data_IF_358900811158
#
_entry.id   IF_358900811158
#
_cell.length_a   1.000
_cell.length_b   1.000
_cell.length_c   1.000
_cell.angle_alpha   90.00
_cell.angle_beta   90.00
_cell.angle_gamma   90.00
#
_symmetry.space_group_name_H-M   'P 1'
#
loop_
_entity.id
_entity.type
_entity.pdbx_description
1 polymer ?
#
# COMPACT_ATOMS: atom_id res chain seq x y z
N UNK A 1 24.73 -58.05 4.08
CA UNK A 1 23.61 -57.18 3.75
C UNK A 1 24.14 -55.65 4.13
N UNK A 2 24.29 -55.10 2.68
CA UNK A 2 24.82 -53.53 2.57
C UNK A 2 23.61 -53.02 1.65
N UNK A 3 23.33 -51.92 2.39
CA UNK A 3 21.51 -51.81 1.83
C UNK A 3 22.33 -50.03 1.24
N UNK A 4 22.11 -49.89 0.19
CA UNK A 4 22.49 -48.11 -0.06
C UNK A 4 21.50 -47.49 -0.65
N UNK A 5 21.27 -46.19 -0.31
CA UNK A 5 20.07 -45.55 -0.02
C UNK A 5 20.42 -44.02 -1.00
N UNK A 6 19.74 -43.98 -1.71
CA UNK A 6 19.74 -42.87 -2.87
C UNK A 6 19.61 -41.76 -2.70
N UNK A 7 20.23 -40.51 -2.48
CA UNK A 7 19.40 -39.40 -2.05
C UNK A 7 19.52 -38.58 -3.43
N UNK A 8 18.59 -38.71 -3.91
CA UNK A 8 17.83 -37.27 -5.40
C UNK A 8 17.36 -36.41 -4.60
N UNK A 9 17.49 -35.78 -4.10
CA UNK A 9 16.96 -34.33 -3.72
C UNK A 9 16.99 -33.13 -4.33
N UNK A 10 16.25 -33.07 -6.20
CA UNK A 10 16.03 -32.13 -6.47
C UNK A 10 15.12 -30.43 -6.32
N UNK A 11 16.28 -29.61 -5.50
CA UNK A 11 15.94 -28.78 -4.91
C UNK A 11 16.00 -27.60 -6.17
N UNK A 12 14.48 -27.27 -6.94
CA UNK A 12 14.83 -26.10 -7.71
C UNK A 12 14.04 -25.07 -6.95
N UNK A 13 14.47 -23.78 -7.47
CA UNK A 13 14.52 -22.02 -6.56
C UNK A 13 12.88 -22.32 -6.10
N UNK A 14 12.47 -22.00 -4.59
CA UNK A 14 11.27 -21.97 -4.07
C UNK A 14 11.55 -20.11 -4.10
N UNK A 15 11.75 -19.46 -5.32
CA UNK A 15 11.24 -17.61 -4.95
C UNK A 15 9.95 -17.46 -4.96
N UNK A 16 9.78 -17.61 -3.76
CA UNK A 16 8.70 -16.53 -2.60
C UNK A 16 9.19 -16.24 -1.59
N UNK A 17 9.46 -14.87 -1.08
CA UNK A 17 10.09 -14.80 0.81
C UNK A 17 9.26 -14.77 1.18
N UNK A 18 8.41 -15.97 1.85
CA UNK A 18 7.41 -16.61 2.33
C UNK A 18 8.03 -16.92 4.32
N UNK A 19 8.82 -15.61 4.79
CA UNK A 19 9.09 -16.03 6.02
C UNK A 19 8.15 -16.50 6.72
N UNK A 20 8.12 -16.96 7.81
CA UNK A 20 6.71 -17.25 8.84
C UNK A 20 6.45 -16.04 9.03
N UNK A 21 5.53 -15.47 9.48
CA UNK A 21 5.11 -14.49 9.80
C UNK A 21 3.70 -13.78 9.16
N UNK A 22 3.27 -13.95 8.17
CA UNK A 22 2.46 -13.40 7.39
C UNK A 22 1.14 -14.19 7.55
N UNK A 23 0.93 -14.88 8.64
CA UNK A 23 -0.59 -15.14 9.46
C UNK A 23 -0.91 -13.88 9.46
N UNK A 24 -1.83 -13.16 9.04
CA UNK A 24 -2.86 -12.50 9.28
C UNK A 24 -3.61 -13.17 10.35
N UNK A 25 -3.32 -12.52 11.02
CA UNK A 25 -4.22 -12.64 12.94
C UNK A 25 -5.68 -11.67 12.52
N UNK A 26 -6.48 -13.41 12.78
CA UNK A 26 -7.64 -12.32 12.73
C UNK A 26 -8.21 -11.52 13.81
N UNK A 27 -8.81 -10.44 13.62
CA UNK A 27 -9.11 -9.65 14.51
C UNK A 27 -9.68 -10.04 15.86
N UNK A 28 -9.21 -10.97 16.90
CA UNK A 28 -9.91 -10.79 18.03
C UNK A 28 -9.43 -9.48 18.82
N UNK A 29 -10.71 -8.81 18.76
CA UNK A 29 -10.50 -7.66 19.94
C UNK A 29 -11.46 -6.46 19.35
N UNK A 30 -11.58 -5.90 19.83
CA UNK A 30 -12.36 -3.95 19.74
C UNK A 30 -11.06 -3.38 19.16
N UNK A 31 -11.23 -3.19 17.93
CA UNK A 31 -9.98 -1.86 17.26
C UNK A 31 -10.60 -0.72 17.75
N UNK A 32 -10.87 -0.46 18.14
CA UNK A 32 -12.32 0.90 18.59
C UNK A 32 -13.36 1.13 17.64
N UNK A 33 -13.74 2.41 17.96
CA UNK A 33 -15.02 2.93 17.50
C UNK A 33 -14.52 4.07 16.69
N UNK A 34 -15.18 3.55 15.10
CA UNK A 34 -15.39 4.66 13.99
C UNK A 34 -16.21 5.60 13.91
N UNK A 35 -15.32 6.92 14.21
CA UNK A 35 -16.36 8.37 14.31
C UNK A 35 -17.11 8.93 13.23
N UNK A 36 -17.90 9.54 12.88
CA UNK A 36 -18.14 9.81 12.23
C UNK A 36 -17.07 11.34 11.22
N UNK A 37 -16.17 12.05 12.10
CA UNK A 37 -15.40 12.90 12.17
C UNK A 37 -14.29 11.84 11.30
N UNK A 38 -13.88 13.32 9.83
CA UNK A 38 -12.80 12.65 9.36
C UNK A 38 -11.70 13.97 9.58
N UNK A 39 -10.50 13.44 9.42
CA UNK A 39 -9.21 14.21 9.16
C UNK A 39 -9.39 15.36 8.17
N UNK A 40 -8.12 16.38 7.67
CA UNK A 40 -8.20 16.99 7.63
C UNK A 40 -8.01 16.79 5.39
N UNK A 41 -7.58 15.61 5.47
CA UNK A 41 -7.29 14.12 4.13
C UNK A 41 -8.45 13.50 4.25
N UNK A 42 -9.53 13.91 4.49
CA UNK A 42 -10.98 12.80 4.05
C UNK A 42 -10.77 11.43 5.09
N UNK A 43 -9.39 11.07 5.77
CA UNK A 43 -9.83 9.80 6.47
C UNK A 43 -10.85 10.00 8.20
N UNK A 44 -11.28 8.71 7.65
CA UNK A 44 -11.96 8.62 9.14
C UNK A 44 -11.47 8.45 10.28
N UNK A 45 -11.99 8.69 11.69
CA UNK A 45 -10.94 8.67 12.81
C UNK A 45 -11.62 7.17 13.31
N UNK A 46 -10.54 6.69 14.02
CA UNK A 46 -10.94 5.30 14.87
C UNK A 46 -10.54 5.92 16.25
N UNK A 47 -11.39 5.96 17.22
CA UNK A 47 -11.26 6.45 18.88
C UNK A 47 -10.45 5.00 19.22
N UNK A 48 -9.88 5.45 20.51
CA UNK A 48 -9.61 4.23 21.45
C UNK A 48 -9.47 5.11 22.59
N UNK A 49 -9.30 4.28 23.86
CA UNK A 49 -8.82 4.80 24.97
C UNK A 49 -7.68 5.37 24.81
N UNK A 50 -7.62 6.50 25.97
CA UNK A 50 -6.01 7.22 26.13
C UNK A 50 -5.08 6.56 26.50
N UNK A 51 -5.66 5.64 27.60
CA UNK A 51 -4.99 3.94 28.27
C UNK A 51 -3.69 3.33 27.01
N UNK A 52 -4.42 3.08 26.40
CA UNK A 52 -4.35 1.75 25.33
C UNK A 52 -3.86 2.57 23.67
N UNK A 53 -4.08 3.75 23.61
CA UNK A 53 -3.64 4.33 22.27
C UNK A 53 -2.05 4.41 22.00
N UNK A 54 -2.01 3.84 20.91
CA UNK A 54 -0.61 4.26 20.26
C UNK A 54 -0.27 6.21 20.26
N UNK A 55 1.20 6.16 20.12
CA UNK A 55 1.58 7.36 20.41
C UNK A 55 2.96 7.58 19.24
N UNK A 56 3.06 8.66 19.00
CA UNK A 56 3.98 9.00 18.14
C UNK A 56 5.02 10.29 18.43
N UNK A 57 6.15 10.44 18.03
CA UNK A 57 7.19 11.60 18.01
C UNK A 57 7.77 11.63 17.10
N UNK A 58 8.29 12.68 16.74
CA UNK A 58 9.22 12.72 15.46
C UNK A 58 10.30 13.87 15.91
N UNK A 59 11.54 13.37 15.43
CA UNK A 59 12.82 14.43 15.46
C UNK A 59 13.45 14.50 13.87
N UNK A 60 12.99 15.80 13.81
CA UNK A 60 14.00 16.20 12.13
C UNK A 60 15.25 16.30 12.37
N UNK A 61 16.34 15.92 11.53
CA UNK A 61 17.68 16.61 11.67
C UNK A 61 17.70 17.12 10.05
N UNK A 62 18.95 18.13 9.91
CA UNK A 62 19.06 18.34 8.51
C UNK A 62 19.77 17.62 7.74
N UNK A 63 19.51 16.99 6.75
CA UNK A 63 20.36 16.00 5.72
C UNK A 63 21.21 16.81 5.05
N UNK A 64 22.82 16.27 4.62
CA UNK A 64 23.59 17.32 3.99
C UNK A 64 23.36 17.17 2.48
N UNK A 65 22.99 16.31 1.89
CA UNK A 65 22.14 16.64 0.76
C UNK A 65 21.24 16.89 0.39
N UNK A 66 20.47 17.86 1.42
CA UNK A 66 18.99 18.57 1.79
C UNK A 66 17.61 17.63 2.18
N UNK A 67 17.06 18.91 2.66
CA UNK A 67 15.98 18.02 3.42
C UNK A 67 16.37 17.85 5.04
N UNK A 68 15.71 16.72 4.96
CA UNK A 68 15.63 16.41 6.55
C UNK A 68 15.64 14.90 6.71
N UNK A 69 16.08 14.31 7.52
CA UNK A 69 16.03 13.17 7.74
C UNK A 69 15.20 13.38 9.21
N UNK A 70 14.05 12.25 9.30
CA UNK A 70 13.25 12.20 10.45
C UNK A 70 13.42 10.60 11.11
N UNK A 71 13.33 11.12 12.32
CA UNK A 71 13.46 9.26 13.42
C UNK A 71 11.74 9.68 14.27
N UNK A 72 11.18 9.08 13.82
CA UNK A 72 9.53 8.36 14.81
C UNK A 72 9.99 7.57 15.84
N UNK A 73 10.12 8.28 16.93
CA UNK A 73 9.57 7.34 18.17
C UNK A 73 8.01 6.75 18.77
N UNK A 74 7.82 5.44 18.23
CA UNK A 74 6.31 5.07 18.64
C UNK A 74 6.53 4.07 19.67
N UNK A 75 5.09 4.27 20.58
CA UNK A 75 4.57 3.28 21.77
C UNK A 75 3.45 2.86 21.62
N UNK A 76 3.43 1.71 21.71
CA UNK A 76 1.71 1.10 21.74
C UNK A 76 1.55 1.05 20.22
N UNK A 77 2.47 1.33 18.99
CA UNK A 77 2.13 1.08 17.98
C UNK A 77 3.60 -0.01 17.23
N UNK A 78 2.87 -0.60 16.40
CA UNK A 78 4.04 -1.42 15.31
C UNK A 78 3.34 -1.63 13.73
N UNK A 79 4.63 -1.03 12.85
CA UNK A 79 4.57 -0.75 11.65
C UNK A 79 4.31 -2.25 10.93
N UNK A 80 3.11 -2.63 10.03
CA UNK A 80 2.83 -3.64 9.99
C UNK A 80 2.46 -3.31 8.32
N UNK A 81 3.87 -3.13 7.69
CA UNK A 81 3.87 -2.90 6.10
C UNK A 81 3.28 -3.76 4.95
N UNK A 82 3.31 -5.42 5.69
CA UNK A 82 2.80 -6.57 4.79
C UNK A 82 1.07 -6.57 5.10
N UNK A 83 0.84 -5.93 5.73
CA UNK A 83 -0.48 -6.02 6.34
C UNK A 83 -0.76 -4.60 5.95
N UNK A 84 -0.69 -3.40 5.16
CA UNK A 84 -1.40 -2.49 4.52
C UNK A 84 -2.68 -2.75 3.59
N UNK A 85 -3.54 -1.79 4.04
CA UNK A 85 -4.82 -2.43 2.97
C UNK A 85 -5.67 -3.47 4.03
N UNK A 86 -5.33 -4.30 4.59
CA UNK A 86 -6.19 -4.96 5.73
C UNK A 86 -7.00 -4.43 6.75
N UNK A 87 -7.56 -5.43 7.62
CA UNK A 87 -8.82 -4.85 8.70
C UNK A 87 -7.47 -4.00 10.09
N UNK A 88 -8.47 -2.82 10.55
CA UNK A 88 -7.24 -2.40 11.56
C UNK A 88 -6.85 -3.35 12.85
N UNK A 89 -6.09 -3.74 13.57
CA UNK A 89 -5.45 -4.55 14.84
C UNK A 89 -5.24 -3.17 15.60
N UNK A 90 -5.26 -3.53 16.90
CA UNK A 90 -4.95 -2.65 18.05
C UNK A 90 -3.61 -2.20 17.59
N UNK A 91 -3.41 -0.73 17.71
CA UNK A 91 -2.04 -0.65 17.41
C UNK A 91 -0.97 -1.13 16.61
N UNK A 92 -1.67 -0.99 15.32
CA UNK A 92 -0.71 -1.99 14.08
C UNK A 92 -1.42 -0.66 12.85
N UNK A 93 -0.47 -0.51 11.86
CA UNK A 93 -0.55 -0.11 10.68
C UNK A 93 0.67 1.00 10.01
N UNK A 94 0.79 2.21 9.65
CA UNK A 94 1.32 2.65 8.57
C UNK A 94 1.35 4.46 9.32
N UNK A 95 2.50 5.24 9.41
CA UNK A 95 2.42 6.46 9.55
C UNK A 95 2.14 7.54 7.73
N UNK A 96 1.49 8.70 8.11
CA UNK A 96 1.32 9.11 7.14
C UNK A 96 2.11 10.48 7.17
N UNK A 97 2.92 11.12 6.10
CA UNK A 97 3.77 12.12 6.32
C UNK A 97 2.81 13.03 5.61
N UNK A 98 2.63 14.49 6.57
CA UNK A 98 1.71 15.27 5.74
C UNK A 98 2.69 16.65 5.75
N UNK A 99 3.30 17.34 4.88
CA UNK A 99 3.91 18.25 4.39
C UNK A 99 3.59 19.73 4.44
N UNK A 100 3.32 20.68 4.90
CA UNK A 100 2.61 22.06 5.00
C UNK A 100 1.14 21.74 4.65
N UNK A 101 0.50 21.03 4.99
CA UNK A 101 -1.20 20.32 5.15
C UNK A 101 -1.43 19.38 3.96
N UNK A 102 -0.38 19.15 2.86
CA UNK A 102 -0.65 18.24 2.09
C UNK A 102 0.12 17.01 2.53
N UNK A 103 -1.06 15.54 1.84
CA UNK A 103 0.21 14.50 2.38
C UNK A 103 0.64 13.92 1.36
N UNK A 104 2.07 13.57 1.30
CA UNK A 104 2.98 13.20 0.62
C UNK A 104 3.66 12.44 0.62
N UNK A 105 4.00 11.50 1.70
CA UNK A 105 4.37 10.09 1.59
C UNK A 105 3.77 8.68 3.15
N UNK A 106 3.95 7.75 2.92
CA UNK A 106 3.55 6.85 3.83
C UNK A 106 5.06 6.40 4.33
N UNK A 107 5.33 5.82 5.62
CA UNK A 107 5.99 5.10 6.36
C UNK A 107 6.00 4.46 7.27
N UNK A 108 6.61 3.24 6.81
CA UNK A 108 6.30 1.71 7.20
C UNK A 108 7.25 1.46 8.33
N UNK A 109 8.56 2.49 8.48
CA UNK A 109 9.35 2.25 9.42
C UNK A 109 9.63 3.34 10.76
N UNK A 110 10.25 3.36 11.77
CA UNK A 110 10.56 4.43 12.02
C UNK A 110 12.09 5.90 11.57
N UNK A 111 12.33 5.72 10.16
CA UNK A 111 12.99 6.15 9.62
C UNK A 111 12.41 6.94 8.06
N UNK A 112 12.43 7.98 7.85
CA UNK A 112 12.12 8.65 6.94
C UNK A 112 13.08 9.87 6.31
N UNK A 113 13.18 10.28 4.92
CA UNK A 113 13.34 11.92 4.28
C UNK A 113 11.68 12.93 3.82
N UNK A 114 12.39 14.14 4.15
CA UNK A 114 11.81 15.11 4.00
C UNK A 114 12.07 16.06 2.93
N UNK A 115 11.51 16.68 1.61
CA UNK A 115 12.04 17.22 1.08
C UNK A 115 12.45 18.52 1.33
N UNK A 116 13.78 19.43 0.91
CA UNK A 116 13.53 20.37 1.20
C UNK A 116 12.47 21.67 1.06
N UNK A 117 12.15 22.58 1.81
CA UNK A 117 11.21 23.58 1.29
C UNK A 117 9.75 23.38 2.69
N UNK A 118 9.91 22.28 3.04
CA UNK A 118 8.77 21.65 4.11
C UNK A 118 9.29 22.81 4.93
N UNK A 119 8.10 23.42 5.35
CA UNK A 119 8.26 23.88 7.00
C UNK A 119 7.87 23.47 7.91
N UNK A 120 6.51 23.37 7.81
CA UNK A 120 5.63 21.95 8.95
C UNK A 120 5.70 20.52 8.16
N UNK A 121 5.94 20.00 9.41
CA UNK A 121 5.58 18.54 9.24
C UNK A 121 4.93 17.63 9.91
N UNK A 122 3.83 16.91 9.56
CA UNK A 122 2.56 16.30 10.28
C UNK A 122 3.25 14.58 10.24
N UNK A 123 3.10 14.36 11.47
CA UNK A 123 3.22 12.66 11.56
C UNK A 123 2.11 11.99 11.79
N UNK A 124 1.14 11.25 10.84
CA UNK A 124 0.32 10.50 11.72
C UNK A 124 0.01 9.58 11.77
N UNK A 125 -0.41 8.79 12.10
CA UNK A 125 -0.37 7.33 12.67
C UNK A 125 -1.82 6.96 12.51
N UNK A 126 -1.71 5.30 11.06
CA UNK A 126 -3.25 5.14 10.17
C UNK A 126 -2.88 3.88 11.12
N UNK A 127 -4.18 2.78 10.93
CA UNK A 127 -4.79 1.72 11.06
C UNK A 127 -4.19 1.19 9.59
N UNK A 128 -3.84 -0.29 9.31
CA UNK A 128 -3.91 -0.72 8.28
C UNK A 128 -5.31 -0.65 7.40
N UNK A 129 -6.30 -0.33 7.60
CA UNK A 129 -7.32 -0.22 6.97
C UNK A 129 -7.58 1.61 6.46
N UNK A 130 -6.49 2.34 6.92
CA UNK A 130 -6.10 3.50 6.55
C UNK A 130 -7.41 4.42 7.17
N UNK A 131 -7.89 3.86 8.65
CA UNK A 131 -8.59 4.89 9.33
C UNK A 131 -7.30 5.43 10.36
N UNK A 132 -7.51 6.65 10.45
CA UNK A 132 -6.65 7.62 11.69
C UNK A 132 -6.46 6.82 13.29
N UNK A 133 -5.92 6.83 14.01
CA UNK A 133 -5.69 6.75 14.92
C UNK A 133 -6.13 7.68 15.73
N UNK A 134 -7.06 7.83 16.77
CA UNK A 134 -7.51 8.97 17.46
C UNK A 134 -7.75 8.76 19.05
N UNK A 135 -7.60 9.97 19.34
CA UNK A 135 -7.99 9.82 21.26
C UNK A 135 -8.46 11.16 21.33
N UNK A 136 -9.75 11.32 22.26
CA UNK A 136 -10.92 11.82 22.40
C UNK A 136 -11.55 12.62 21.38
N UNK A 137 -11.29 11.86 20.01
CA UNK A 137 -11.58 12.84 18.31
C UNK A 137 -10.57 13.75 18.17
N UNK A 138 -9.26 13.70 18.48
CA UNK A 138 -8.06 14.24 17.97
C UNK A 138 -7.22 13.40 17.44
N UNK A 139 -6.46 13.56 16.25
CA UNK A 139 -5.65 12.46 15.88
C UNK A 139 -4.86 12.04 16.55
N UNK A 140 -4.17 10.79 16.33
CA UNK A 140 -2.84 10.79 16.83
C UNK A 140 -1.58 10.77 16.05
N UNK A 141 -1.41 11.73 16.34
CA UNK A 141 0.40 12.82 15.08
C UNK A 141 1.13 13.36 16.25
N UNK A 142 2.04 13.82 15.27
CA UNK A 142 2.81 14.66 16.48
C UNK A 142 3.35 15.89 15.02
N UNK A 143 4.13 17.02 15.63
CA UNK A 143 4.28 18.25 14.37
C UNK A 143 5.46 18.63 14.69
N UNK A 144 5.91 19.27 13.86
CA UNK A 144 7.53 19.90 13.66
C UNK A 144 7.34 20.62 13.19
N UNK A 145 8.14 21.91 13.78
CA UNK A 145 8.47 23.37 12.21
C UNK A 145 9.53 22.44 11.86
N UNK A 146 9.97 22.67 10.38
CA UNK A 146 11.16 22.22 9.76
C UNK A 146 11.98 23.91 9.84
N UNK A 147 12.66 24.34 10.51
CA UNK A 147 13.17 25.79 10.44
C UNK A 147 15.06 25.83 9.15
N UNK A 148 14.93 26.24 8.75
CA UNK A 148 15.92 26.51 7.80
C UNK A 148 17.03 26.20 8.74
N UNK A 149 17.92 25.27 8.69
CA UNK A 149 19.12 24.66 9.17
C UNK A 149 20.33 25.43 8.35
N UNK A 150 21.31 26.32 8.99
CA UNK A 150 22.19 27.19 7.44
C UNK A 150 22.92 26.01 6.88
N UNK A 151 22.53 25.98 5.54
CA UNK A 151 23.06 25.53 4.33
C UNK A 151 24.43 26.30 4.33
N UNK A 152 25.31 24.52 5.24
CA UNK A 152 26.74 24.93 4.59
C UNK A 152 27.27 24.18 3.40
N UNK A 153 27.57 24.80 3.03
CA UNK A 153 27.88 24.46 1.44
C UNK A 153 28.98 23.97 1.29
N UNK A 154 29.54 22.53 1.43
CA UNK A 154 30.77 21.93 1.14
C UNK A 154 30.66 21.38 -0.38
N UNK A 155 32.07 21.62 -0.81
CA UNK A 155 32.11 21.62 -2.20
C UNK A 155 31.58 20.22 -3.14
N UNK A 156 31.87 19.94 -3.77
CA UNK A 156 31.94 18.71 -4.91
C UNK A 156 32.91 17.75 -4.91
N UNK A 157 33.49 16.94 -4.89
CA UNK A 157 34.03 15.68 -5.97
C UNK A 157 33.80 15.04 -6.84
N UNK A 158 34.57 14.88 -7.55
CA UNK A 158 34.32 14.52 -8.84
C UNK A 158 34.06 13.05 -9.13
N UNK A 159 33.15 12.55 -9.87
CA UNK A 159 32.03 11.37 -10.82
C UNK A 159 33.48 11.12 -11.92
N UNK A 160 33.76 9.33 -11.73
CA UNK A 160 34.75 8.92 -12.74
C UNK A 160 33.18 8.45 -14.21
N UNK A 161 34.02 8.93 -15.10
CA UNK A 161 33.35 8.29 -16.15
C UNK A 161 33.95 6.82 -16.70
N UNK A 162 32.81 6.23 -16.93
CA UNK A 162 32.70 4.73 -17.85
C UNK A 162 32.33 4.50 -18.93
N UNK A 163 33.33 4.10 -19.73
CA UNK A 163 32.80 4.27 -21.20
C UNK A 163 32.44 2.93 -21.39
N UNK A 164 31.36 2.76 -22.47
CA UNK A 164 31.43 1.28 -22.82
C UNK A 164 30.44 1.35 -23.75
N UNK A 165 30.91 1.52 -25.37
CA UNK A 165 29.97 0.96 -26.18
C UNK A 165 29.71 -0.39 -27.05
N UNK A 166 28.62 -0.33 -26.95
CA UNK A 166 28.37 -1.84 -27.68
C UNK A 166 27.38 -1.48 -29.04
N UNK A 167 28.00 -1.74 -30.03
CA UNK A 167 27.19 -1.48 -30.93
C UNK A 167 26.12 -3.01 -31.42
N UNK A 168 24.80 -3.22 -31.50
CA UNK A 168 24.20 -4.19 -32.77
C UNK A 168 22.93 -3.94 -33.09
N UNK A 169 23.13 -3.60 -34.55
CA UNK A 169 21.72 -3.25 -35.67
C UNK A 169 21.31 -4.73 -35.89
N UNK A 170 20.11 -4.79 -35.93
CA UNK A 170 19.22 -5.78 -36.82
C UNK A 170 17.73 -6.19 -36.83
N UNK A 171 16.83 -6.06 -36.92
CA UNK A 171 15.22 -6.52 -37.46
C UNK A 171 14.99 -7.97 -37.38
N UNK A 172 13.96 -8.20 -36.95
CA UNK A 172 13.27 -9.75 -36.81
C UNK A 172 11.38 -9.65 -36.77
N UNK A 173 11.19 -9.28 -37.56
CA UNK A 173 9.37 -9.30 -38.00
C UNK A 173 9.22 -10.74 -38.06
N UNK A 174 7.83 -11.06 -36.83
CA UNK A 174 6.66 -11.80 -36.96
C UNK A 174 5.79 -11.81 -36.27
N UNK A 175 4.79 -11.59 -36.42
CA UNK A 175 3.22 -12.06 -36.60
C UNK A 175 2.58 -13.03 -35.57
N UNK A 176 1.82 -12.33 -34.63
CA UNK A 176 0.81 -13.51 -34.03
C UNK A 176 0.69 -14.75 -33.47
N UNK A 177 -0.32 -14.84 -32.38
CA UNK A 177 -0.93 -15.70 -32.09
C UNK A 177 -2.04 -15.29 -30.81
N UNK A 178 -3.40 -14.85 -30.53
CA UNK A 178 -4.49 -14.56 -29.68
C UNK A 178 -3.89 -15.41 -28.40
N UNK A 179 -4.20 -15.59 -27.22
CA UNK A 179 -4.09 -16.68 -26.39
C UNK A 179 -5.78 -17.17 -26.08
N UNK A 180 -5.99 -18.60 -26.34
CA UNK A 180 -7.41 -19.19 -26.23
C UNK A 180 -7.15 -19.56 -24.94
N UNK A 181 -8.55 -18.87 -24.41
CA UNK A 181 -9.01 -19.31 -22.80
C UNK A 181 -8.96 -20.32 -22.51
N UNK A 182 -8.15 -20.73 -21.61
CA UNK A 182 -7.99 -21.38 -20.82
C UNK A 182 -9.84 -21.33 -19.97
N UNK A 183 -9.89 -23.19 -19.13
CA UNK A 183 -11.41 -23.48 -19.41
C UNK A 183 -12.06 -22.35 -17.65
N UNK A 184 -12.87 -22.14 -17.74
CA UNK A 184 -13.79 -21.70 -16.66
C UNK A 184 -13.55 -22.36 -15.71
N UNK A 185 -12.64 -21.81 -14.56
CA UNK A 185 -13.01 -21.77 -12.73
C UNK A 185 -14.27 -20.72 -12.89
N UNK A 186 -14.99 -21.67 -12.14
CA UNK A 186 -16.42 -20.95 -11.64
C UNK A 186 -16.02 -19.61 -10.70
N UNK A 187 -15.68 -18.96 -11.31
CA UNK A 187 -14.99 -17.26 -10.34
C UNK A 187 -16.37 -16.43 -11.34
N UNK A 188 -16.99 -15.67 -9.81
CA UNK A 188 -17.70 -14.52 -10.16
C UNK A 188 -17.12 -13.42 -11.00
N UNK A 189 -17.33 -12.79 -12.35
CA UNK A 189 -17.11 -11.76 -12.85
C UNK A 189 -17.75 -10.55 -12.00
N UNK A 190 -17.45 -9.31 -12.35
CA UNK A 190 -17.64 -7.88 -11.78
C UNK A 190 -17.52 -7.19 -12.47
N UNK A 191 -17.79 -6.23 -13.57
CA UNK A 191 -17.50 -5.24 -14.66
C UNK A 191 -17.96 -3.86 -14.14
N UNK A 192 -17.00 -3.08 -14.04
CA UNK A 192 -17.03 -1.69 -13.85
C UNK A 192 -16.35 -0.89 -14.48
N UNK A 193 -17.30 0.28 -14.88
CA UNK A 193 -16.35 1.34 -15.54
C UNK A 193 -16.09 2.84 -15.01
N UNK A 194 -15.39 3.30 -14.88
CA UNK A 194 -14.68 4.40 -14.75
C UNK A 194 -14.75 5.80 -15.60
N UNK A 195 -15.62 6.85 -15.29
CA UNK A 195 -16.13 8.16 -16.27
C UNK A 195 -15.77 9.24 -15.28
N UNK A 196 -14.18 10.05 -15.61
CA UNK A 196 -14.10 10.70 -14.76
C UNK A 196 -13.40 10.88 -13.06
N UNK A 197 -15.03 10.52 -12.54
CA UNK A 197 -14.73 10.95 -10.81
C UNK A 197 -16.21 9.71 -10.30
N UNK A 198 -17.39 9.31 -11.41
CA UNK A 198 -18.44 8.18 -11.47
C UNK A 198 -17.88 6.99 -11.69
N UNK A 199 -18.34 5.86 -11.05
CA UNK A 199 -17.91 4.54 -11.15
C UNK A 199 -19.39 3.86 -11.56
N UNK A 200 -19.49 3.17 -12.34
CA UNK A 200 -20.65 2.47 -12.69
C UNK A 200 -20.54 0.78 -12.93
N UNK A 201 -21.22 0.05 -12.51
CA UNK A 201 -22.40 0.40 -11.00
C UNK A 201 -21.95 0.89 -9.92
N UNK A 202 -22.47 2.05 -9.12
CA UNK A 202 -22.27 2.96 -8.60
C UNK A 202 -21.74 1.68 -7.26
N UNK A 203 -20.89 2.37 -6.31
CA UNK A 203 -19.61 1.69 -5.54
C UNK A 203 -20.57 1.31 -4.43
N UNK A 204 -20.69 -0.57 -4.08
CA UNK A 204 -21.20 -1.19 -3.45
C UNK A 204 -20.53 -2.39 -2.92
N UNK A 205 -20.96 -3.18 -2.02
CA UNK A 205 -20.80 -4.55 -1.39
C UNK A 205 -20.69 -5.49 -2.13
N UNK A 206 -19.49 -6.03 -2.08
CA UNK A 206 -20.01 -7.65 -2.70
C UNK A 206 -19.45 -8.72 -1.49
N UNK A 207 -20.27 -9.35 -1.68
CA UNK A 207 -19.93 -10.54 -0.60
C UNK A 207 -19.65 -11.57 -1.19
N UNK A 208 -18.55 -12.22 -0.75
CA UNK A 208 -17.70 -13.29 -1.21
C UNK A 208 -17.39 -14.30 -0.55
N UNK A 209 -17.41 -15.77 -0.43
CA UNK A 209 -17.12 -16.69 -0.27
C UNK A 209 -15.50 -16.61 1.04
N UNK A 210 -15.21 -17.17 1.43
CA UNK A 210 -13.77 -17.62 1.66
C UNK A 210 -13.41 -18.81 0.81
N UNK A 211 -11.92 -18.31 -0.26
CA UNK A 211 -11.91 -19.03 -1.25
C UNK A 211 -12.65 -19.36 -2.64
N UNK A 212 -13.50 -17.91 -2.34
CA UNK A 212 -14.07 -18.40 -4.01
C UNK A 212 -13.00 -17.21 -5.01
N UNK A 213 -13.56 -17.23 -6.18
CA UNK A 213 -12.56 -16.70 -7.55
C UNK A 213 -13.39 -15.49 -7.70
N UNK A 214 -12.63 -14.90 -7.69
CA UNK A 214 -13.57 -12.95 -8.42
C UNK A 214 -12.61 -12.37 -9.32
N UNK A 215 -13.36 -12.49 -10.52
CA UNK A 215 -12.38 -11.55 -11.67
C UNK A 215 -13.27 -10.41 -11.52
N UNK A 216 -12.59 -8.99 -11.05
CA UNK A 216 -12.54 -7.73 -11.59
C UNK A 216 -12.20 -7.22 -13.03
N UNK A 217 -13.15 -7.18 -14.02
CA UNK A 217 -12.93 -6.61 -15.13
C UNK A 217 -13.71 -5.36 -14.86
N UNK A 218 -12.19 -3.71 -15.07
CA UNK A 218 -12.68 -2.70 -15.21
C UNK A 218 -12.19 -1.63 -16.77
N UNK A 219 -13.19 -0.93 -16.69
CA UNK A 219 -12.59 -0.39 -17.85
C UNK A 219 -12.10 1.43 -17.43
N UNK A 220 -11.54 2.35 -17.58
CA UNK A 220 -11.37 3.35 -17.09
C UNK A 220 -11.11 4.49 -18.70
N UNK A 221 -11.61 5.56 -18.15
CA UNK A 221 -11.03 6.80 -19.57
C UNK A 221 -9.82 7.56 -19.33
N UNK A 222 -8.84 7.31 -18.39
CA UNK A 222 -7.82 7.68 -18.21
C UNK A 222 -6.65 6.28 -17.52
N UNK A 223 -5.64 6.96 -17.58
CA UNK A 223 -4.23 6.07 -17.46
C UNK A 223 -4.81 5.99 -15.73
N UNK A 224 -4.57 5.19 -15.34
CA UNK A 224 -5.06 4.56 -14.07
C UNK A 224 -4.18 3.12 -13.46
N UNK A 225 -4.13 2.64 -12.36
CA UNK A 225 -4.32 1.35 -11.91
C UNK A 225 -4.87 0.73 -10.98
N UNK A 226 -5.69 -0.10 -11.42
CA UNK A 226 -6.82 -0.57 -10.00
C UNK A 226 -5.96 -1.63 -8.97
N UNK A 227 -6.51 -1.65 -8.03
CA UNK A 227 -5.27 -1.95 -6.98
C UNK A 227 -6.77 -2.70 -6.08
N UNK A 228 -6.60 -3.91 -5.46
CA UNK A 228 -7.17 -4.13 -4.32
C UNK A 228 -6.84 -4.59 -3.28
N UNK A 229 -6.70 -3.52 -2.09
CA UNK A 229 -6.18 -3.48 -0.78
C UNK A 229 -6.84 -5.08 -0.18
N UNK A 230 -5.63 -4.88 0.39
CA UNK A 230 -5.27 -6.51 0.91
C UNK A 230 -5.14 -7.60 0.07
N UNK A 231 -5.08 -7.78 -1.38
CA UNK A 231 -4.74 -8.36 -1.71
C UNK A 231 -3.22 -8.27 -2.49
N UNK A 232 -2.71 -7.02 -2.36
CA UNK A 232 -1.44 -6.44 -3.20
C UNK A 232 -1.86 -6.91 -4.60
N UNK A 233 -2.59 -6.55 -4.94
CA UNK A 233 -3.35 -7.19 -6.76
C UNK A 233 -3.50 -5.93 -7.33
N UNK A 234 -2.51 -5.75 -8.21
CA UNK A 234 -2.88 -4.16 -9.14
C UNK A 234 -2.35 -4.57 -10.57
N UNK A 235 -3.21 -3.74 -11.11
CA UNK A 235 -3.03 -4.04 -12.93
C UNK A 235 -3.21 -2.82 -13.54
N UNK A 236 -1.91 -2.29 -14.60
CA UNK A 236 -2.36 -1.01 -14.89
C UNK A 236 -4.01 -0.65 -15.61
N UNK A 237 -4.34 0.63 -16.09
CA UNK A 237 -5.83 0.62 -16.59
C UNK A 237 -5.65 1.63 -17.42
N UNK A 238 -5.46 1.44 -18.84
CA UNK A 238 -5.27 2.06 -20.15
C UNK A 238 -6.69 2.87 -20.31
N UNK A 239 -6.66 4.29 -20.31
CA UNK A 239 -8.06 4.33 -21.31
C UNK A 239 -8.46 3.64 -21.85
N UNK A 240 -9.87 3.88 -22.18
CA UNK A 240 -10.68 2.85 -23.02
C UNK A 240 -10.75 0.91 -22.84
N UNK A 241 -9.28 0.57 -22.72
CA UNK A 241 -8.92 -0.70 -22.37
C UNK A 241 -9.62 -1.50 -21.15
N UNK A 242 -10.27 -2.58 -21.34
CA UNK A 242 -10.89 -3.22 -20.16
C UNK A 242 -9.27 -4.05 -19.73
N UNK A 243 -8.92 -4.18 -18.48
CA UNK A 243 -8.11 -4.27 -17.69
C UNK A 243 -9.07 -5.83 -16.86
N UNK A 244 -8.02 -6.89 -16.90
CA UNK A 244 -8.91 -7.62 -15.87
C UNK A 244 -7.63 -8.18 -14.99
N UNK A 245 -8.36 -8.58 -13.41
CA UNK A 245 -7.33 -8.99 -12.41
C UNK A 245 -8.32 -9.89 -11.96
N UNK A 246 -7.58 -10.62 -11.19
CA UNK A 246 -8.70 -12.27 -10.60
C UNK A 246 -7.65 -12.55 -9.53
N UNK A 247 -9.00 -12.60 -8.42
CA UNK A 247 -8.08 -13.21 -7.22
C UNK A 247 -9.17 -14.41 -7.07
N UNK A 248 -8.38 -14.82 -5.56
CA UNK A 248 -8.75 -16.06 -4.85
C UNK A 248 -9.47 -14.91 -3.76
N UNK A 249 -10.29 -15.10 -3.31
CA UNK A 249 -10.59 -14.27 -1.41
C UNK A 249 -10.59 -15.32 -0.47
N UNK A 250 -9.02 -15.81 -0.37
CA UNK A 250 -9.04 -16.69 0.81
C UNK A 250 -8.73 -15.68 2.07
N UNK A 251 -8.77 -14.63 2.12
CA UNK A 251 -8.71 -13.60 3.21
C UNK A 251 -9.95 -12.93 3.87
N UNK A 252 -10.70 -13.60 4.86
CA UNK A 252 -11.91 -12.66 5.32
C UNK A 252 -11.43 -11.55 5.75
N UNK A 253 -13.04 -10.42 5.81
CA UNK A 253 -12.93 -9.30 6.10
C UNK A 253 -13.47 -8.62 5.04
N UNK A 254 -12.96 -6.81 5.25
CA UNK A 254 -13.62 -6.22 4.05
C UNK A 254 -12.32 -5.64 3.54
N UNK A 255 -12.84 -5.14 2.33
CA UNK A 255 -11.23 -4.76 1.47
C UNK A 255 -11.92 -3.91 -0.03
N UNK A 256 -11.13 -3.04 0.27
CA UNK A 256 -11.52 -1.76 -0.92
C UNK A 256 -10.45 -2.12 -2.20
N UNK A 257 -11.76 -2.11 -3.36
CA UNK A 257 -11.19 -2.29 -5.16
C UNK A 257 -11.23 -0.37 -5.09
N UNK A 258 -9.56 0.39 -5.48
CA UNK A 258 -9.92 1.73 -6.23
C UNK A 258 -8.81 1.93 -7.03
N UNK A 259 -8.98 2.83 -7.50
CA UNK A 259 -7.88 3.09 -8.47
C UNK A 259 -6.69 3.64 -7.78
N UNK A 260 -5.41 3.90 -8.05
CA UNK A 260 -4.43 3.90 -6.98
C UNK A 260 -3.78 5.14 -6.94
N UNK A 261 -3.91 5.92 -8.24
CA UNK A 261 -3.57 7.01 -8.24
C UNK A 261 -4.31 8.07 -8.06
N UNK A 262 -5.24 7.96 -8.49
CA UNK A 262 -6.77 9.06 -8.48
C UNK A 262 -7.74 8.88 -6.84
N UNK A 263 -7.14 7.37 -6.23
CA UNK A 263 -8.00 7.14 -4.90
C UNK A 263 -9.59 6.92 -4.96
N UNK A 264 -9.80 6.57 -6.25
CA UNK A 264 -11.50 6.57 -6.86
C UNK A 264 -12.10 4.94 -5.82
N UNK A 265 -12.80 4.99 -5.33
CA UNK A 265 -13.22 4.00 -4.54
C UNK A 265 -14.04 3.34 -5.94
N UNK A 266 -14.19 1.99 -6.31
CA UNK A 266 -14.82 1.27 -7.04
C UNK A 266 -16.00 0.71 -6.85
N UNK A 267 -15.22 -0.03 -5.60
CA UNK A 267 -16.24 -1.30 -4.63
C UNK A 267 -15.69 -1.30 -3.22
N UNK A 268 -16.40 -2.36 -2.18
CA UNK A 268 -15.81 -3.40 -1.17
C UNK A 268 -15.78 -4.21 -1.90
N UNK A 269 -15.29 -5.17 -1.50
CA UNK A 269 -15.22 -7.02 -1.51
C UNK A 269 -15.39 -7.55 0.20
N UNK A 270 -16.51 -7.75 0.58
CA UNK A 270 -16.75 -8.66 1.93
C UNK A 270 -16.48 -10.19 1.77
N UNK A 271 -15.61 -11.02 2.30
CA UNK A 271 -15.32 -12.18 2.10
C UNK A 271 -15.45 -12.64 4.03
N UNK A 272 -16.57 -13.51 3.85
CA UNK A 272 -17.14 -14.50 4.93
C UNK A 272 -16.64 -15.66 4.63
#
# INVERSE_FOLDING_TARGET
>A
MAAALSLAGCGGPAATHHKPGTTHEEASGSSGTLLPARDESGHRLREVPAATAPTVRVEARPDTEGGWNIRLTVERFRFTPDSTGGAALPGRGHARLVSDGRETARLYGDWGHVPPGVRTLTVRLHADDHTVWAVAGAPVQATVRLDDAPATSAPPSPRPSGTATATATATGAATTAPPTPRPSETGRTVTLTITGKTVEPPPSRIELKKGEHLTLRVTGDRADTLHVHGYDREVPLSPGVPASLSLTADRTGLFEVETHESGLLLTQLVVR
#
